data_IF_437054792475
#
_entry.id   IF_437054792475
#
_cell.length_a   1.000
_cell.length_b   1.000
_cell.length_c   1.000
_cell.angle_alpha   90.00
_cell.angle_beta   90.00
_cell.angle_gamma   90.00
#
_symmetry.space_group_name_H-M   'P 1'
#
loop_
_entity.id
_entity.type
_entity.pdbx_description
1 polymer ?
#
# COMPACT_ATOMS: atom_id res chain seq x y z
N UNK A 1 -2.03 -9.34 10.69
CA UNK A 1 -1.22 -8.31 10.71
C UNK A 1 0.32 -8.91 11.03
N UNK A 2 1.24 -7.96 11.18
CA UNK A 2 2.30 -8.15 12.33
C UNK A 2 3.24 -6.44 12.22
N UNK A 3 3.89 -6.64 13.05
CA UNK A 3 4.82 -5.21 13.84
C UNK A 3 6.32 -5.52 13.30
N UNK A 4 6.92 -6.76 13.55
CA UNK A 4 7.96 -7.33 13.24
C UNK A 4 8.82 -6.81 12.03
N UNK A 5 7.99 -5.74 11.32
CA UNK A 5 9.00 -5.35 10.19
C UNK A 5 8.70 -3.60 10.03
N UNK A 6 7.18 -3.45 10.52
CA UNK A 6 7.57 -1.53 10.77
C UNK A 6 6.29 -1.77 12.19
N UNK A 7 6.48 -0.81 12.88
CA UNK A 7 5.35 -0.52 13.77
C UNK A 7 3.81 -0.58 12.77
N UNK A 8 3.42 -0.20 11.78
CA UNK A 8 2.40 0.36 11.32
C UNK A 8 1.26 -1.03 10.66
N UNK A 9 1.68 -2.28 11.21
CA UNK A 9 0.42 -3.41 11.12
C UNK A 9 0.11 -3.97 10.46
N UNK A 10 1.72 -3.79 8.86
CA UNK A 10 1.58 -4.05 7.40
C UNK A 10 1.25 -5.61 7.79
N UNK A 11 0.11 -6.51 6.36
CA UNK A 11 0.10 -7.82 6.20
C UNK A 11 0.92 -8.17 5.63
N UNK A 12 1.75 -8.71 6.66
CA UNK A 12 3.10 -9.00 6.20
C UNK A 12 3.42 -10.83 5.50
N UNK A 13 1.63 -11.04 5.25
CA UNK A 13 1.90 -12.60 3.80
C UNK A 13 1.45 -11.36 2.54
N UNK A 14 1.35 -10.22 3.01
CA UNK A 14 1.49 -9.21 1.73
C UNK A 14 2.42 -8.71 1.52
N UNK A 15 3.53 -8.33 2.48
CA UNK A 15 4.84 -7.72 1.75
C UNK A 15 5.79 -9.07 1.28
N UNK A 16 5.49 -10.47 1.61
CA UNK A 16 5.99 -11.85 1.42
C UNK A 16 6.31 -11.92 -0.57
N UNK A 17 4.20 -11.85 -0.43
CA UNK A 17 4.24 -12.03 -1.89
C UNK A 17 4.15 -11.01 -2.52
N UNK A 18 3.45 -9.79 -2.34
CA UNK A 18 3.43 -8.86 -3.39
C UNK A 18 4.66 -8.00 -3.56
N UNK A 19 5.36 -7.47 -2.22
CA UNK A 19 6.20 -6.48 -2.15
C UNK A 19 7.63 -7.13 -2.60
N UNK A 20 7.09 -7.49 -3.60
CA UNK A 20 8.61 -7.95 -4.65
C UNK A 20 8.54 -7.42 -6.14
N UNK A 21 9.74 -5.82 -6.13
CA UNK A 21 9.59 -4.90 -7.38
C UNK A 21 9.83 -6.09 -8.51
N UNK A 22 10.31 -6.92 -8.64
CA UNK A 22 11.06 -8.05 -10.40
C UNK A 22 9.77 -8.72 -10.20
N UNK A 23 8.99 -8.67 -9.51
CA UNK A 23 7.68 -9.41 -10.14
C UNK A 23 6.59 -8.54 -10.84
N UNK A 24 7.09 -7.62 -10.92
CA UNK A 24 6.26 -6.26 -11.37
C UNK A 24 7.14 -5.44 -13.11
N UNK A 25 8.59 -6.16 -12.96
CA UNK A 25 9.51 -5.64 -13.67
C UNK A 25 9.38 -5.69 -15.05
N UNK A 26 8.15 -6.93 -15.50
CA UNK A 26 8.16 -7.58 -17.01
C UNK A 26 7.60 -6.44 -18.20
N UNK A 27 8.47 -6.64 -19.19
CA UNK A 27 9.08 -5.86 -20.26
C UNK A 27 7.60 -5.45 -20.96
N UNK A 28 6.37 -6.43 -20.89
CA UNK A 28 4.70 -5.43 -20.80
C UNK A 28 3.92 -5.69 -20.33
N UNK A 29 3.12 -4.86 -20.25
CA UNK A 29 1.92 -4.02 -18.93
C UNK A 29 1.21 -5.35 -18.91
N UNK A 30 0.96 -5.94 -20.07
CA UNK A 30 -0.07 -6.94 -20.24
C UNK A 30 0.71 -8.21 -19.25
N UNK A 31 1.90 -8.42 -19.60
CA UNK A 31 2.59 -9.46 -18.32
C UNK A 31 2.53 -8.82 -17.32
N UNK A 32 2.46 -7.79 -16.58
CA UNK A 32 2.60 -7.29 -15.39
C UNK A 32 1.83 -7.36 -14.57
N UNK A 33 0.26 -6.96 -15.09
CA UNK A 33 -1.07 -7.55 -15.14
C UNK A 33 -1.73 -8.77 -15.04
N UNK A 34 -1.15 -9.80 -15.42
CA UNK A 34 -1.40 -10.94 -15.31
C UNK A 34 -0.45 -11.35 -14.35
N UNK A 35 0.64 -10.88 -14.19
CA UNK A 35 1.47 -11.50 -12.49
C UNK A 35 0.72 -10.93 -11.82
N UNK A 36 0.75 -9.69 -11.66
CA UNK A 36 -0.01 -9.00 -10.38
C UNK A 36 -1.68 -9.86 -10.14
N UNK A 37 -2.33 -10.12 -10.93
CA UNK A 37 -3.40 -11.06 -11.01
C UNK A 37 -3.14 -12.50 -10.11
N UNK A 38 -2.24 -13.00 -10.51
CA UNK A 38 -1.53 -14.23 -9.93
C UNK A 38 -1.28 -14.12 -8.65
N UNK A 39 -0.81 -12.88 -8.12
CA UNK A 39 0.06 -12.89 -7.14
C UNK A 39 -1.01 -12.57 -5.64
N UNK A 40 -1.88 -11.42 -6.60
CA UNK A 40 -3.19 -11.54 -5.56
C UNK A 40 -3.85 -13.00 -5.20
N UNK A 41 -4.30 -13.27 -6.47
CA UNK A 41 -5.15 -14.84 -6.33
C UNK A 41 -4.74 -15.91 -4.97
N UNK A 42 -3.42 -15.52 -4.95
CA UNK A 42 -2.34 -16.93 -3.79
C UNK A 42 -2.65 -15.90 -3.11
N UNK A 43 -2.95 -14.21 -2.72
CA UNK A 43 -2.49 -13.88 -1.20
C UNK A 43 -4.10 -14.20 -0.64
N UNK A 44 -5.39 -13.64 -1.66
CA UNK A 44 -6.50 -13.72 -1.62
C UNK A 44 -7.20 -15.59 -0.45
N UNK A 45 -6.45 -16.61 -1.60
CA UNK A 45 -6.53 -17.56 -1.17
C UNK A 45 -6.46 -17.82 0.34
N UNK A 46 -4.75 -17.01 0.43
CA UNK A 46 -4.20 -17.94 1.95
C UNK A 46 -4.91 -16.91 2.60
N UNK A 47 -6.11 -15.74 2.34
CA UNK A 47 -6.34 -15.05 3.56
C UNK A 47 -8.09 -15.78 3.78
N UNK A 48 -8.40 -16.60 2.77
CA UNK A 48 -9.76 -16.87 2.85
C UNK A 48 -9.56 -18.14 3.15
N UNK A 49 -8.42 -19.09 2.95
CA UNK A 49 -8.49 -20.66 2.90
C UNK A 49 -6.89 -20.41 3.71
N UNK A 50 -6.82 -20.55 4.98
CA UNK A 50 -5.33 -21.27 5.47
C UNK A 50 -4.88 -22.85 5.31
N UNK A 51 -5.94 -23.56 4.95
CA UNK A 51 -5.47 -24.68 4.28
C UNK A 51 -4.92 -24.91 3.23
N UNK A 52 -5.22 -23.48 1.91
CA UNK A 52 -4.69 -23.68 1.02
C UNK A 52 -3.15 -23.63 0.71
N UNK A 53 -1.82 -23.43 2.06
CA UNK A 53 -0.77 -23.20 1.83
C UNK A 53 -0.26 -25.15 1.10
N UNK A 54 -1.10 -25.90 1.47
CA UNK A 54 -0.84 -27.11 0.82
C UNK A 54 -1.19 -27.51 -0.70
N UNK A 55 -2.08 -26.43 -1.05
CA UNK A 55 -2.37 -26.62 -2.60
C UNK A 55 -0.62 -26.61 -3.54
N UNK A 56 -0.39 -27.27 -4.43
CA UNK A 56 0.40 -27.01 -4.98
C UNK A 56 0.86 -26.08 -5.73
N UNK A 57 -0.11 -25.15 -5.99
CA UNK A 57 0.46 -23.76 -6.86
C UNK A 57 0.84 -22.52 -5.92
N UNK A 58 0.02 -22.62 -4.85
CA UNK A 58 0.16 -21.59 -3.78
C UNK A 58 1.61 -22.02 -2.93
N UNK A 59 1.76 -23.10 -2.30
CA UNK A 59 3.27 -23.82 -1.72
C UNK A 59 4.42 -23.36 -3.29
N UNK A 60 4.34 -23.71 -4.09
CA UNK A 60 5.55 -23.32 -5.14
C UNK A 60 5.16 -21.98 -4.93
N UNK A 61 4.11 -20.86 -5.27
CA UNK A 61 4.58 -19.60 -4.85
C UNK A 61 5.07 -18.98 -3.39
N UNK A 62 4.45 -19.56 -2.60
CA UNK A 62 5.78 -19.18 -0.90
C UNK A 62 7.00 -19.64 -1.17
N UNK A 63 7.49 -20.85 -1.79
CA UNK A 63 8.60 -21.37 -1.84
C UNK A 63 9.27 -20.13 -2.74
N UNK A 64 9.02 -19.85 -3.91
CA UNK A 64 9.29 -18.56 -4.71
C UNK A 64 9.53 -17.36 -3.72
N UNK A 65 8.33 -16.92 -3.36
CA UNK A 65 8.43 -15.61 -2.40
C UNK A 65 9.75 -15.90 -1.40
N UNK A 66 9.51 -16.85 -0.82
CA UNK A 66 11.01 -17.35 -0.01
C UNK A 66 12.47 -17.19 -0.18
N UNK A 67 12.39 -18.06 -1.49
CA UNK A 67 13.60 -17.52 -2.34
C UNK A 67 14.08 -16.05 -2.76
N UNK A 68 12.67 -15.74 -2.88
CA UNK A 68 13.05 -14.03 -3.22
C UNK A 68 13.75 -13.32 -2.74
N UNK A 69 12.85 -13.36 -1.37
CA UNK A 69 12.77 -12.48 -0.07
C UNK A 69 14.36 -12.56 0.56
N UNK A 70 15.07 -14.43 0.19
CA UNK A 70 16.31 -14.42 1.13
C UNK A 70 17.08 -14.09 0.44
N UNK A 71 17.43 -13.44 -1.20
CA UNK A 71 18.00 -13.09 -1.86
C UNK A 71 17.86 -11.65 -2.11
N UNK A 72 16.98 -11.18 -2.53
CA UNK A 72 16.91 -9.62 -2.71
C UNK A 72 16.10 -9.20 -1.83
N UNK A 73 15.84 -9.40 -0.61
CA UNK A 73 14.68 -8.61 0.36
C UNK A 73 15.57 -7.42 0.60
N UNK A 74 15.60 -6.14 0.25
CA UNK A 74 16.01 -5.11 1.03
C UNK A 74 15.68 -4.69 2.01
N UNK A 75 14.78 -5.27 2.45
CA UNK A 75 14.02 -4.44 4.18
C UNK A 75 15.32 -5.21 5.64
N UNK A 76 15.86 -5.90 4.96
CA UNK A 76 16.93 -6.58 6.31
C UNK A 76 18.09 -6.64 5.51
N UNK A 77 19.46 -6.20 6.64
CA UNK A 77 20.43 -6.44 5.97
C UNK A 77 21.31 -7.83 5.25
N UNK A 78 21.03 -8.88 6.21
CA UNK A 78 21.92 -10.09 6.17
C UNK A 78 20.69 -11.17 5.63
N UNK A 79 21.55 -11.95 5.30
CA UNK A 79 20.76 -13.36 5.03
C UNK A 79 19.99 -14.45 6.00
N UNK A 80 20.74 -14.60 6.95
CA UNK A 80 20.11 -15.32 8.18
C UNK A 80 18.83 -14.04 8.63
N UNK A 81 18.65 -12.91 8.88
CA UNK A 81 17.23 -12.22 8.85
C UNK A 81 16.58 -12.07 8.24
N UNK A 82 17.24 -12.59 6.48
CA UNK A 82 15.34 -12.63 5.78
C UNK A 82 15.49 -14.18 5.87
N UNK A 83 15.94 -14.85 6.34
CA UNK A 83 15.38 -16.33 6.27
C UNK A 83 14.78 -16.78 7.68
N UNK A 84 14.89 -16.02 8.69
CA UNK A 84 14.39 -15.78 10.07
C UNK A 84 12.97 -15.57 9.56
N UNK A 85 13.09 -14.33 8.93
CA UNK A 85 11.81 -13.48 8.22
C UNK A 85 10.67 -13.90 8.11
N UNK A 86 11.64 -14.68 6.71
CA UNK A 86 10.61 -15.82 5.75
C UNK A 86 10.02 -16.74 6.61
N UNK A 87 10.84 -17.23 7.24
CA UNK A 87 10.24 -18.75 8.12
C UNK A 87 9.08 -18.06 8.76
N UNK A 88 8.89 -16.95 9.27
CA UNK A 88 8.06 -16.56 9.97
C UNK A 88 7.02 -16.30 9.44
N UNK A 89 7.33 -15.83 8.08
CA UNK A 89 5.71 -15.70 7.06
C UNK A 89 5.63 -17.12 6.90
N UNK A 90 6.27 -18.14 6.37
CA UNK A 90 5.59 -19.06 6.42
C UNK A 90 4.75 -19.96 7.24
N UNK A 91 5.59 -19.76 8.39
CA UNK A 91 4.42 -20.13 9.63
C UNK A 91 3.54 -19.31 9.89
N UNK A 92 3.16 -18.10 9.53
CA UNK A 92 1.89 -17.07 9.63
C UNK A 92 1.09 -17.69 8.50
N UNK A 93 1.43 -17.96 7.50
CA UNK A 93 0.70 -18.50 6.45
C UNK A 93 -0.42 -19.64 6.92
N UNK A 94 0.90 -20.71 7.47
CA UNK A 94 0.37 -22.05 8.18
C UNK A 94 -0.76 -21.94 9.23
N UNK A 95 -0.65 -20.70 9.84
CA UNK A 95 -1.51 -20.39 11.08
C UNK A 95 -2.45 -19.44 10.83
N UNK A 96 -2.80 -18.99 9.79
CA UNK A 96 -3.61 -17.73 9.51
C UNK A 96 -4.91 -18.30 9.83
N UNK A 97 -5.71 -17.72 10.21
CA UNK A 97 -7.13 -18.11 10.70
C UNK A 97 -8.18 -17.88 9.61
N UNK A 98 -8.95 -18.77 9.75
CA UNK A 98 -10.02 -19.25 9.29
C UNK A 98 -10.97 -18.20 9.05
N UNK A 99 -11.80 -16.80 8.34
CA UNK A 99 -12.81 -15.68 8.44
C UNK A 99 -13.72 -16.64 8.22
N UNK A 100 -14.87 -16.74 9.57
CA UNK A 100 -15.92 -17.19 9.06
C UNK A 100 -16.95 -16.53 7.95
N UNK A 101 -17.90 -17.49 6.78
CA UNK A 101 -18.72 -16.73 6.64
C UNK A 101 -19.03 -15.25 6.84
N UNK A 102 -19.20 -14.33 6.11
CA UNK A 102 -19.48 -12.93 6.50
C UNK A 102 -18.99 -12.13 7.11
N UNK A 103 -18.12 -12.85 7.51
CA UNK A 103 -16.92 -11.99 8.63
C UNK A 103 -16.16 -11.47 7.94
N UNK A 104 -16.20 -9.85 7.97
CA UNK A 104 -15.55 -8.77 7.55
C UNK A 104 -14.01 -8.72 7.65
N UNK A 105 -12.95 -8.71 6.88
CA UNK A 105 -11.82 -8.75 6.91
C UNK A 105 -11.41 -7.90 6.29
N UNK A 106 -9.67 -7.11 6.86
CA UNK A 106 -8.80 -6.01 5.69
C UNK A 106 -7.61 -6.09 5.99
N UNK A 107 -6.69 -5.66 5.10
CA UNK A 107 -5.73 -5.54 5.16
C UNK A 107 -5.18 -4.22 5.08
N UNK A 108 -4.43 -3.67 5.66
CA UNK A 108 -3.42 -2.58 5.07
C UNK A 108 -1.91 -2.80 4.32
N UNK A 109 -1.84 -2.31 3.69
CA UNK A 109 -0.69 -1.97 2.70
C UNK A 109 -0.18 -0.73 1.98
N UNK A 110 0.81 -0.03 2.70
CA UNK A 110 1.31 1.01 1.54
C UNK A 110 1.03 1.03 0.07
N UNK A 111 1.89 -0.27 -0.52
CA UNK A 111 1.98 -0.30 -1.72
C UNK A 111 1.18 -0.93 -2.56
N UNK A 112 -0.33 -1.16 -1.43
CA UNK A 112 -1.47 -1.82 -2.25
C UNK A 112 -1.98 -1.41 -3.10
N UNK A 113 -1.95 -0.05 -3.71
CA UNK A 113 -2.46 0.58 -4.97
C UNK A 113 -1.55 0.38 -6.13
N UNK A 114 -0.34 -0.43 -6.03
CA UNK A 114 0.17 -1.23 -7.26
C UNK A 114 -0.51 -2.30 -7.57
N UNK A 115 -1.83 -2.61 -6.85
CA UNK A 115 -2.26 -4.02 -7.19
C UNK A 115 -3.66 -4.20 -7.32
N UNK A 116 -3.99 -2.24 -7.63
CA UNK A 116 -5.49 -2.11 -7.30
C UNK A 116 -6.21 -2.79 -7.97
N UNK A 117 -6.04 -3.16 -9.65
CA UNK A 117 -6.56 -3.77 -10.77
C UNK A 117 -6.93 -4.86 -10.51
N UNK A 118 -5.64 -5.77 -9.87
CA UNK A 118 -5.87 -7.14 -9.15
C UNK A 118 -6.48 -7.60 -8.22
N UNK A 119 -6.72 -6.73 -7.31
CA UNK A 119 -7.45 -6.89 -6.30
C UNK A 119 -9.07 -6.43 -6.16
N UNK A 120 -9.37 -5.65 -7.12
CA UNK A 120 -10.74 -5.57 -7.72
C UNK A 120 -10.94 -6.70 -8.38
N UNK A 121 -10.43 -7.05 -8.99
CA UNK A 121 -11.05 -8.25 -9.70
C UNK A 121 -11.47 -9.53 -9.08
N UNK A 122 -10.62 -9.81 -8.04
CA UNK A 122 -10.26 -10.77 -6.87
C UNK A 122 -11.32 -10.48 -5.69
N UNK A 123 -11.27 -9.36 -5.56
CA UNK A 123 -12.12 -8.74 -4.64
C UNK A 123 -13.41 -7.76 -5.08
N UNK A 124 -14.64 -8.02 -6.13
CA UNK A 124 -15.10 -7.33 -6.35
C UNK A 124 -16.18 -6.60 -5.53
N UNK A 125 -15.86 -7.02 -3.93
CA UNK A 125 -16.98 -6.16 -3.27
C UNK A 125 -16.30 -5.26 -2.17
N UNK A 126 -14.91 -5.65 -2.04
CA UNK A 126 -14.17 -4.83 -1.34
C UNK A 126 -14.53 -3.21 -1.08
N UNK A 127 -14.05 -2.79 -0.23
CA UNK A 127 -14.04 -1.44 0.12
C UNK A 127 -12.50 -0.99 0.41
N UNK A 128 -12.22 -0.04 -0.68
CA UNK A 128 -10.97 0.61 -0.90
C UNK A 128 -10.92 1.72 -0.05
N UNK A 129 -9.51 1.82 1.42
CA UNK A 129 -9.28 3.12 1.97
C UNK A 129 -7.92 3.58 1.34
N UNK A 130 -7.82 4.90 0.70
CA UNK A 130 -6.64 4.99 0.18
C UNK A 130 -6.11 6.84 0.87
N UNK A 131 -5.10 6.41 1.80
CA UNK A 131 -4.59 7.84 2.71
C UNK A 131 -3.71 7.97 2.15
N UNK A 132 -3.89 9.40 1.75
CA UNK A 132 -2.91 10.44 1.23
C UNK A 132 -1.93 11.46 2.35
N UNK A 133 -0.90 11.66 2.07
CA UNK A 133 -0.24 12.83 2.94
C UNK A 133 0.31 13.62 1.89
N UNK A 134 0.37 14.89 2.87
CA UNK A 134 1.25 16.10 1.86
C UNK A 134 1.93 15.93 0.93
N UNK A 135 2.09 15.89 -0.12
CA UNK A 135 3.50 15.73 -1.40
C UNK A 135 4.83 16.49 -0.86
N UNK A 136 4.42 17.27 -0.44
CA UNK A 136 5.61 18.63 0.36
C UNK A 136 6.53 17.61 1.40
N UNK A 137 5.70 17.01 2.60
CA UNK A 137 6.43 16.01 3.35
C UNK A 137 6.81 14.90 2.92
N UNK A 138 6.41 14.39 1.83
CA UNK A 138 6.66 13.58 0.98
C UNK A 138 8.03 13.11 0.54
N UNK A 139 8.14 14.12 -0.02
CA UNK A 139 9.18 14.70 -1.08
C UNK A 139 10.37 14.95 -0.23
N UNK A 140 10.76 15.34 1.17
CA UNK A 140 11.91 15.86 1.32
C UNK A 140 12.54 14.77 1.75
N UNK A 141 12.20 13.79 2.38
CA UNK A 141 12.88 12.66 3.12
C UNK A 141 12.97 11.65 1.86
N UNK A 142 14.16 10.66 2.28
CA UNK A 142 14.21 9.26 1.36
C UNK A 142 12.77 8.35 1.37
N UNK A 143 12.01 7.65 0.58
CA UNK A 143 10.66 7.12 1.09
C UNK A 143 11.07 5.64 0.91
N UNK A 144 10.59 4.86 1.28
CA UNK A 144 10.85 3.32 0.96
C UNK A 144 9.62 3.07 -0.45
N UNK A 145 8.54 3.52 -0.28
CA UNK A 145 7.71 3.23 -1.40
C UNK A 145 8.44 3.29 -2.64
N UNK A 146 9.24 4.62 -2.74
CA UNK A 146 9.71 5.19 -3.98
C UNK A 146 11.16 4.50 -3.98
N UNK A 147 12.43 3.90 -2.84
CA UNK A 147 13.17 3.24 -2.98
C UNK A 147 13.28 2.11 -3.47
N UNK A 148 12.05 1.21 -2.63
CA UNK A 148 11.76 0.07 -3.25
C UNK A 148 11.30 -0.26 -4.94
N UNK A 149 10.10 0.57 -5.13
CA UNK A 149 9.32 0.22 -6.23
C UNK A 149 9.40 1.34 -7.71
N UNK A 150 10.50 2.13 -7.44
CA UNK A 150 10.80 3.00 -8.86
C UNK A 150 11.53 2.42 -9.50
N UNK A 151 12.12 0.80 -9.37
CA UNK A 151 12.84 0.52 -10.45
C UNK A 151 12.24 -0.66 -11.12
N UNK A 152 11.08 -0.48 -10.65
CA UNK A 152 9.72 -1.51 -11.34
C UNK A 152 9.29 -0.65 -12.56
N UNK A 153 9.65 0.93 -12.47
CA UNK A 153 8.80 1.63 -13.11
C UNK A 153 9.55 2.84 -13.61
N UNK A 154 10.69 2.55 -14.63
CA UNK A 154 11.26 3.50 -15.36
C UNK A 154 11.11 4.96 -15.45
N UNK A 155 10.05 5.28 -15.91
CA UNK A 155 9.62 6.51 -16.37
C UNK A 155 9.44 7.38 -15.58
N UNK A 156 9.50 6.66 -14.18
CA UNK A 156 9.17 7.18 -12.74
C UNK A 156 10.37 7.02 -11.97
N UNK A 157 11.22 6.57 -12.22
CA UNK A 157 12.70 6.14 -11.55
C UNK A 157 13.42 7.48 -11.45
N UNK A 158 14.96 7.57 -10.54
CA UNK A 158 14.79 8.85 -10.93
C UNK A 158 16.07 9.25 -11.82
N UNK A 159 16.21 8.60 -12.84
CA UNK A 159 16.35 9.05 -13.94
C UNK A 159 15.92 9.89 -14.63
N UNK A 160 16.17 10.62 -14.88
CA UNK A 160 15.68 12.27 -15.92
C UNK A 160 14.73 12.93 -14.77
N UNK A 161 14.95 13.47 -13.06
CA UNK A 161 14.72 14.17 -12.44
C UNK A 161 15.90 14.82 -11.74
N UNK A 162 16.17 16.30 -11.82
CA UNK A 162 17.14 16.89 -11.58
C UNK A 162 17.04 16.94 -9.77
N UNK A 163 16.07 16.43 -9.28
CA UNK A 163 16.64 15.77 -7.86
C UNK A 163 15.78 14.73 -7.20
N UNK A 164 16.10 13.95 -5.76
CA UNK A 164 15.23 12.67 -5.39
C UNK A 164 13.93 13.46 -5.11
N UNK A 165 13.87 14.60 -4.65
CA UNK A 165 12.70 15.36 -4.03
C UNK A 165 11.66 15.23 -5.07
N UNK A 166 12.67 15.96 -6.07
CA UNK A 166 11.29 15.93 -7.52
C UNK A 166 10.42 14.35 -8.17
N UNK A 167 12.07 13.56 -8.15
CA UNK A 167 11.24 12.20 -8.50
C UNK A 167 10.88 11.84 -7.77
N UNK A 168 10.48 11.92 -6.34
CA UNK A 168 9.63 11.54 -5.14
C UNK A 168 8.56 12.08 -5.05
N UNK A 169 8.61 13.21 -5.77
CA UNK A 169 7.00 14.12 -5.40
C UNK A 169 6.78 13.63 -7.09
N UNK A 170 7.11 13.58 -8.30
CA UNK A 170 6.64 12.55 -9.21
C UNK A 170 5.96 11.76 -9.21
N UNK A 171 6.70 10.98 -8.43
CA UNK A 171 6.09 9.22 -7.61
C UNK A 171 4.77 9.03 -7.56
N UNK A 172 4.67 10.30 -5.88
CA UNK A 172 3.76 10.36 -5.24
C UNK A 172 2.73 10.66 -6.23
N UNK A 173 2.39 11.49 -6.96
CA UNK A 173 1.70 12.34 -7.81
C UNK A 173 0.87 11.21 -9.08
N UNK A 174 1.99 10.54 -9.73
CA UNK A 174 1.18 9.19 -10.19
C UNK A 174 1.08 8.35 -9.23
N UNK A 175 1.44 7.82 -8.37
CA UNK A 175 0.88 6.83 -7.84
C UNK A 175 -0.43 6.96 -7.43
N UNK A 176 -0.62 8.04 -6.56
CA UNK A 176 -2.00 8.90 -5.88
C UNK A 176 -3.34 8.71 -7.01
N UNK A 177 -2.60 9.51 -8.43
CA UNK A 177 -3.65 9.83 -9.04
C UNK A 177 -4.48 8.76 -10.09
N UNK A 178 -3.56 8.23 -10.38
CA UNK A 178 -3.77 6.66 -10.39
C UNK A 178 -4.44 5.52 -10.07
N UNK A 179 -4.31 6.16 -8.72
CA UNK A 179 -5.42 4.94 -7.43
C UNK A 179 -6.81 5.82 -7.42
N UNK A 180 -6.28 6.93 -7.69
CA UNK A 180 -8.19 8.08 -7.64
C UNK A 180 -8.74 7.87 -9.36
N UNK A 181 -8.20 7.56 -10.16
CA UNK A 181 -8.70 7.88 -11.16
C UNK A 181 -9.13 6.42 -11.60
N UNK A 182 -8.42 5.14 -11.19
CA UNK A 182 -8.86 3.69 -11.62
C UNK A 182 -10.37 3.30 -10.48
N UNK A 183 -10.37 4.00 -9.66
CA UNK A 183 -11.34 3.88 -8.70
C UNK A 183 -12.96 4.40 -8.93
N UNK A 184 -12.41 5.93 -9.67
CA UNK A 184 -13.33 6.32 -10.23
C UNK A 184 -13.92 6.39 -11.53
N UNK A 185 -13.00 5.06 -12.36
CA UNK A 185 -13.53 4.94 -13.75
C UNK A 185 -14.26 3.60 -13.94
N UNK A 186 -13.58 2.90 -12.93
CA UNK A 186 -13.85 1.91 -12.45
C UNK A 186 -15.22 1.20 -11.38
N UNK A 187 -15.57 2.53 -11.02
CA UNK A 187 -17.08 2.96 -9.64
C UNK A 187 -16.72 1.78 -8.63
N UNK A 188 -15.24 1.86 -8.10
CA UNK A 188 -14.90 1.13 -6.74
C UNK A 188 -15.40 1.58 -5.72
N UNK A 189 -16.04 0.97 -4.62
CA UNK A 189 -16.48 1.42 -2.99
C UNK A 189 -14.89 2.21 -2.92
N UNK A 190 -14.80 3.29 -2.99
CA UNK A 190 -13.38 3.84 -2.74
C UNK A 190 -13.79 5.22 -1.71
N UNK A 191 -12.42 5.38 -0.90
CA UNK A 191 -12.80 6.57 -0.50
C UNK A 191 -10.88 7.02 0.16
N UNK A 192 -10.69 8.20 -0.40
CA UNK A 192 -9.79 9.05 -0.40
C UNK A 192 -9.97 9.71 0.99
N UNK A 193 -8.70 9.53 2.00
CA UNK A 193 -8.71 10.21 3.62
C UNK A 193 -7.21 11.12 3.07
N UNK A 194 -7.32 12.42 3.26
CA UNK A 194 -6.08 12.84 3.84
C UNK A 194 -5.45 12.96 4.82
N UNK A 195 -4.37 12.55 5.56
CA UNK A 195 -3.92 12.18 6.72
C UNK A 195 -3.67 13.55 7.58
N UNK A 196 -3.65 14.61 6.76
CA UNK A 196 -3.64 16.09 7.60
C UNK A 196 -5.36 16.31 8.10
N UNK A 197 -6.47 16.05 7.45
CA UNK A 197 -7.60 16.19 7.86
C UNK A 197 -7.96 15.19 8.66
N UNK A 198 -7.62 13.95 9.04
CA UNK A 198 -7.98 12.82 10.10
C UNK A 198 -7.05 12.89 11.50
N UNK A 199 -5.83 14.16 11.16
CA UNK A 199 -5.35 14.64 12.29
C UNK A 199 -5.83 15.49 12.75
N UNK A 200 -6.19 16.84 12.16
CA UNK A 200 -6.68 17.47 12.77
C UNK A 200 -8.31 17.63 12.92
N UNK A 201 -8.73 16.62 12.15
CA UNK A 201 -10.74 16.83 12.88
C UNK A 201 -11.17 15.28 12.76
N UNK A 202 -10.50 14.23 13.46
CA UNK A 202 -10.13 13.30 14.01
C UNK A 202 -11.61 12.47 14.08
N UNK A 203 -12.62 13.05 14.96
CA UNK A 203 -13.76 12.97 14.95
C UNK A 203 -14.94 12.89 13.98
N UNK A 204 -14.81 13.66 12.80
CA UNK A 204 -15.03 14.09 11.54
C UNK A 204 -14.37 12.52 10.67
N UNK A 205 -13.27 12.31 10.99
CA UNK A 205 -11.85 11.70 9.69
C UNK A 205 -12.68 10.09 10.10
N UNK A 206 -13.05 9.93 11.52
CA UNK A 206 -13.54 8.47 12.14
C UNK A 206 -14.66 8.04 11.56
N UNK A 207 -16.03 9.14 12.17
CA UNK A 207 -17.23 9.00 11.34
C UNK A 207 -17.25 8.74 9.70
N UNK A 208 -16.31 9.46 8.95
CA UNK A 208 -16.66 9.53 7.76
C UNK A 208 -16.04 7.98 7.14
N UNK A 209 -15.24 7.46 7.83
CA UNK A 209 -14.62 5.39 7.83
C UNK A 209 -15.64 4.82 8.34
N UNK A 210 -16.44 5.57 9.21
CA UNK A 210 -17.06 4.14 9.72
C UNK A 210 -18.38 4.48 8.40
N UNK A 211 -19.09 5.64 8.82
CA UNK A 211 -20.30 5.60 7.53
C UNK A 211 -19.46 4.84 6.25
N UNK A 212 -18.40 4.69 5.82
CA UNK A 212 -18.00 4.58 4.72
C UNK A 212 -17.78 2.94 4.75
N UNK A 213 -17.47 2.27 5.65
CA UNK A 213 -17.13 0.55 5.72
C UNK A 213 -18.63 0.56 6.46
N UNK A 214 -20.04 1.18 6.17
CA UNK A 214 -20.81 0.23 6.94
C UNK A 214 -20.76 0.27 8.28
N UNK A 215 -20.48 0.65 9.11
CA UNK A 215 -20.40 0.47 10.90
C UNK A 215 -21.66 1.13 10.76
N UNK A 216 -22.67 0.54 12.06
CA UNK A 216 -24.06 0.78 12.12
C UNK A 216 -23.74 1.97 13.07
N UNK A 217 -24.73 3.15 12.72
CA UNK A 217 -24.37 4.14 13.58
C UNK A 217 -24.85 4.41 14.93
N UNK A 218 -25.83 3.58 15.40
CA UNK A 218 -26.07 3.03 16.48
C UNK A 218 -25.46 2.29 17.68
N UNK A 219 -24.06 1.79 16.99
CA UNK A 219 -23.45 1.17 17.75
C UNK A 219 -21.95 2.65 18.20
N UNK A 220 -22.27 3.18 17.72
CA UNK A 220 -21.92 4.43 18.46
C UNK A 220 -20.11 3.99 17.80
N UNK A 221 -19.29 5.04 17.69
CA UNK A 221 -17.56 4.96 16.98
C UNK A 221 -16.98 4.30 18.63
N UNK A 222 -16.70 3.24 18.36
CA UNK A 222 -15.16 2.61 19.57
C UNK A 222 -14.67 3.32 20.94
N UNK A 223 -14.97 3.49 21.88
CA UNK A 223 -14.42 4.33 22.77
C UNK A 223 -12.49 4.25 22.94
N UNK A 224 -11.78 4.90 22.54
CA UNK A 224 -10.54 4.93 22.67
C UNK A 224 -10.12 4.92 21.32
N UNK A 225 -11.04 4.78 20.34
CA UNK A 225 -10.19 4.82 18.66
C UNK A 225 -9.43 6.09 18.86
N UNK A 226 -10.03 7.06 18.41
CA UNK A 226 -9.37 8.33 19.08
C UNK A 226 -7.86 8.16 19.29
N UNK A 227 -7.69 7.42 19.97
CA UNK A 227 -6.35 7.30 20.82
C UNK A 227 -5.02 6.81 19.90
N UNK A 228 -5.51 6.01 19.07
CA UNK A 228 -4.96 5.72 17.78
C UNK A 228 -4.49 6.81 17.16
N UNK A 229 -5.01 7.80 16.73
CA UNK A 229 -4.53 9.04 15.81
C UNK A 229 -3.64 9.42 16.66
N UNK A 230 -2.64 9.54 16.07
CA UNK A 230 -1.59 10.32 16.65
C UNK A 230 -0.19 11.24 15.39
N UNK A 231 -0.38 12.70 15.68
CA UNK A 231 0.15 13.27 15.12
C UNK A 231 2.02 12.61 14.64
N UNK A 232 2.05 12.51 14.18
CA UNK A 232 3.48 11.74 13.35
C UNK A 232 4.78 13.15 13.37
N UNK A 233 5.58 13.01 14.31
CA UNK A 233 6.41 13.93 14.49
C UNK A 233 7.03 14.97 12.78
N UNK A 234 6.65 13.99 11.73
CA UNK A 234 7.00 14.13 10.34
C UNK A 234 6.18 15.04 10.12
N UNK A 235 4.80 15.42 10.93
CA UNK A 235 3.74 16.26 10.01
C UNK A 235 4.40 18.06 9.50
N UNK A 236 4.29 18.32 8.67
CA UNK A 236 4.48 19.78 7.76
C UNK A 236 6.16 20.00 7.88
N UNK A 237 6.75 19.35 7.84
CA UNK A 237 8.28 19.70 7.47
C UNK A 237 8.50 19.59 6.15
N UNK A 238 7.60 19.57 5.60
CA UNK A 238 8.25 19.93 4.31
C UNK A 238 7.34 21.60 3.45
N UNK A 239 6.35 22.35 4.44
CA UNK A 239 6.04 23.03 3.88
C UNK A 239 6.52 24.30 3.48
N UNK A 240 7.60 24.23 3.95
CA UNK A 240 8.83 25.17 3.38
C UNK A 240 9.25 24.95 1.83
N UNK A 241 9.47 23.47 1.48
CA UNK A 241 9.24 23.17 0.05
C UNK A 241 8.30 23.76 -0.91
N UNK A 242 9.04 24.96 -2.07
CA UNK A 242 8.52 25.24 -2.94
C UNK A 242 8.17 23.58 -4.38
N UNK A 243 6.89 23.65 -4.44
CA UNK A 243 6.62 22.44 -5.23
C UNK A 243 7.13 23.07 -6.88
N UNK A 244 6.98 24.09 -7.39
CA UNK A 244 6.81 24.36 -8.30
C UNK A 244 8.64 24.52 -8.96
N UNK A 245 9.34 24.71 -8.16
CA UNK A 245 10.47 24.49 -8.81
C UNK A 245 11.10 23.18 -8.95
N UNK A 246 10.24 22.39 -8.40
CA UNK A 246 10.46 21.03 -8.59
C UNK A 246 9.84 19.59 -9.95
N UNK A 247 8.71 20.30 -10.27
CA UNK A 247 7.68 19.56 -11.03
C UNK A 247 6.81 20.53 -11.77
N UNK A 248 7.20 21.84 -12.50
CA UNK A 248 6.08 22.95 -12.95
C UNK A 248 4.77 23.31 -12.68
N UNK A 249 4.15 23.79 -13.50
CA UNK A 249 2.74 24.29 -13.35
C UNK A 249 2.46 23.17 -13.45
N UNK A 250 2.63 22.09 -14.15
CA UNK A 250 1.37 20.70 -14.44
C UNK A 250 1.30 19.37 -13.55
N UNK A 251 2.43 19.77 -12.86
CA UNK A 251 2.14 19.06 -11.50
C UNK A 251 2.00 19.48 -10.06
N UNK A 252 1.79 20.69 -10.12
CA UNK A 252 1.18 21.57 -9.06
C UNK A 252 0.05 22.03 -9.76
N UNK A 253 -0.96 21.30 -10.52
CA UNK A 253 -2.07 21.21 -11.10
C UNK A 253 -2.88 19.76 -10.62
N UNK A 254 -2.07 19.03 -10.97
CA UNK A 254 -2.30 18.02 -10.57
C UNK A 254 -2.46 17.29 -9.20
N UNK A 255 -1.70 18.12 -8.49
CA UNK A 255 -1.78 17.91 -6.88
C UNK A 255 -2.86 18.81 -6.29
N UNK A 256 -2.71 19.56 -6.58
CA UNK A 256 -4.43 20.84 -6.55
C UNK A 256 -5.58 20.22 -6.71
N UNK A 257 -5.85 19.09 -7.35
CA UNK A 257 -6.79 18.14 -8.36
C UNK A 257 -7.36 17.12 -7.30
N UNK A 258 -5.95 17.05 -6.61
CA UNK A 258 -5.81 15.70 -5.40
C UNK A 258 -6.10 16.14 -3.87
N UNK A 259 -6.61 17.65 -4.12
CA UNK A 259 -6.65 18.50 -2.74
C UNK A 259 -6.25 19.24 -1.85
N UNK A 260 -4.55 19.34 -2.33
CA UNK A 260 -3.59 20.10 -1.91
C UNK A 260 -3.31 20.79 -1.84
N UNK A 261 -3.29 22.29 -1.49
CA UNK A 261 -2.89 23.91 -1.79
C UNK A 261 -1.11 23.50 -1.95
N UNK A 262 -0.39 23.53 -3.10
CA UNK A 262 1.52 23.50 -2.81
C UNK A 262 1.78 24.79 -4.14
#
# INVERSE_FOLDING_TARGET
MGDDLNRALDNLLFTLLLKRPRELAAPSLGQRMNRAADLVHVFGRLCRSPGSVTEPGIARELLRASADHIRYGIERPTPARRTVWTGRRLRTAWRSRRHAPGERWGFKEPTAHLFLPAMVQEFPRMSYVHVMRDPRDYAVVPHNQFAIWSRAFPDLSLHGHGSRAAAQLHWWTEMNERAVMYARDRRIRFLAVRLEDLILHPDHGIQQLADFIGHPRNDGIPPGLKSFIRTPASLGRGYALDVSTLGGPSLVARIADMGYDC
#
